data_IF_031832677378
#
_entry.id   IF_031832677378
#
_cell.length_a   1.000
_cell.length_b   1.000
_cell.length_c   1.000
_cell.angle_alpha   90.00
_cell.angle_beta   90.00
_cell.angle_gamma   90.00
#
_symmetry.space_group_name_H-M   'P 1'
#
loop_
_entity.id
_entity.type
_entity.pdbx_description
1 polymer ?
#
# COMPACT_ATOMS: atom_id res chain seq x y z
N UNK A 1 -4.89 -24.68 -17.26
CA UNK A 1 -3.86 -24.00 -17.59
C UNK A 1 -4.55 -22.44 -18.52
N UNK A 2 -5.62 -22.60 -19.12
CA UNK A 2 -5.80 -21.39 -20.02
C UNK A 2 -6.61 -20.12 -19.28
N UNK A 3 -6.75 -20.68 -18.02
CA UNK A 3 -7.73 -19.77 -17.12
C UNK A 3 -6.69 -18.79 -16.59
N UNK A 4 -5.49 -19.65 -15.74
CA UNK A 4 -4.53 -18.56 -15.28
C UNK A 4 -3.42 -17.72 -16.55
N UNK A 5 -3.35 -18.03 -17.69
CA UNK A 5 -2.84 -17.00 -18.98
C UNK A 5 -3.70 -16.05 -18.97
N UNK A 6 -5.31 -16.04 -18.94
CA UNK A 6 -6.09 -15.02 -18.98
C UNK A 6 -5.97 -14.27 -18.11
N UNK A 7 -5.97 -14.94 -16.42
CA UNK A 7 -5.71 -13.51 -15.54
C UNK A 7 -4.62 -12.71 -15.52
N UNK A 8 -3.29 -13.47 -16.12
CA UNK A 8 -2.00 -13.17 -16.17
C UNK A 8 -2.31 -11.99 -16.73
N UNK A 9 -2.57 -12.11 -18.09
CA UNK A 9 -2.82 -10.84 -19.22
C UNK A 9 -3.50 -9.74 -18.87
N UNK A 10 -5.04 -10.72 -17.95
CA UNK A 10 -5.98 -8.97 -17.36
C UNK A 10 -5.01 -8.50 -16.32
N UNK A 11 -4.29 -9.04 -15.55
CA UNK A 11 -3.52 -7.86 -14.59
C UNK A 11 -2.36 -7.58 -15.45
N UNK A 12 -1.43 -7.65 -16.15
CA UNK A 12 -0.43 -6.96 -16.79
C UNK A 12 -1.80 -5.75 -17.65
N UNK A 13 -2.48 -5.89 -18.32
CA UNK A 13 -3.68 -5.38 -19.03
C UNK A 13 -3.69 -3.48 -18.07
N UNK A 14 -3.93 -4.29 -17.08
CA UNK A 14 -4.61 -3.35 -15.73
C UNK A 14 -3.71 -2.52 -15.17
N UNK A 15 -2.21 -3.23 -15.06
CA UNK A 15 -1.21 -2.66 -14.29
C UNK A 15 -0.55 -1.71 -15.16
N UNK A 16 -0.50 -2.21 -17.02
CA UNK A 16 -0.26 -1.13 -17.67
C UNK A 16 -0.88 -0.17 -18.26
N UNK A 17 -2.22 -0.02 -18.11
CA UNK A 17 -3.39 0.94 -18.10
C UNK A 17 -2.88 1.98 -16.73
N UNK A 18 -2.74 1.59 -15.34
CA UNK A 18 -2.29 2.69 -14.57
C UNK A 18 -1.21 3.15 -14.70
N UNK A 19 -0.18 2.75 -15.90
CA UNK A 19 1.40 2.80 -15.56
C UNK A 19 1.28 3.93 -17.00
N UNK A 20 0.48 3.83 -17.55
CA UNK A 20 0.45 4.55 -19.12
C UNK A 20 0.22 6.38 -19.08
N UNK A 21 -0.69 6.67 -18.14
CA UNK A 21 -1.51 7.75 -18.62
C UNK A 21 -0.18 8.92 -17.56
N UNK A 22 -0.68 10.24 -18.65
CA UNK A 22 0.44 11.12 -18.85
C UNK A 22 1.57 11.61 -18.23
N UNK A 23 2.50 12.80 -18.30
CA UNK A 23 3.67 12.63 -17.60
C UNK A 23 3.48 13.83 -16.77
N UNK A 24 3.16 13.42 -15.72
CA UNK A 24 3.19 13.98 -14.17
C UNK A 24 4.36 14.21 -13.78
N UNK A 25 4.20 15.01 -12.33
CA UNK A 25 6.30 15.17 -11.41
C UNK A 25 6.17 13.84 -10.68
N UNK A 26 6.72 13.52 -10.53
CA UNK A 26 7.64 12.09 -10.20
C UNK A 26 7.32 11.79 -8.95
N UNK A 27 7.09 12.84 -7.97
CA UNK A 27 6.92 12.86 -6.55
C UNK A 27 5.01 12.39 -6.35
N UNK A 28 4.21 13.15 -7.07
CA UNK A 28 2.72 12.81 -7.60
C UNK A 28 2.48 11.45 -7.89
N UNK A 29 3.42 10.91 -8.91
CA UNK A 29 3.39 9.46 -9.75
C UNK A 29 3.93 8.47 -8.63
N UNK A 30 4.55 8.71 -7.52
CA UNK A 30 5.12 7.43 -6.76
C UNK A 30 4.42 7.60 -5.73
N UNK A 31 3.55 8.76 -5.47
CA UNK A 31 2.56 8.92 -4.12
C UNK A 31 1.22 8.56 -4.34
N UNK A 32 0.77 8.48 -5.47
CA UNK A 32 -0.62 8.00 -5.74
C UNK A 32 -0.80 7.03 -7.16
N UNK A 33 0.45 6.40 -7.52
CA UNK A 33 0.03 5.57 -8.66
C UNK A 33 0.94 4.57 -8.10
N UNK A 34 2.11 4.37 -7.96
CA UNK A 34 3.31 3.18 -7.55
C UNK A 34 2.16 3.01 -6.56
N UNK A 35 2.79 3.24 -5.50
CA UNK A 35 2.51 3.38 -3.83
C UNK A 35 1.05 2.43 -3.67
N UNK A 36 -0.06 3.08 -4.68
CA UNK A 36 -0.99 2.90 -4.94
C UNK A 36 -1.19 1.09 -5.32
N UNK A 37 -0.46 1.04 -6.24
CA UNK A 37 -0.48 -0.25 -6.79
C UNK A 37 0.31 -1.11 -6.58
N UNK A 38 1.58 -0.87 -5.64
CA UNK A 38 2.12 -2.07 -4.82
C UNK A 38 1.29 -2.56 -3.48
N UNK A 39 0.70 -1.42 -3.06
CA UNK A 39 -0.05 -1.65 -1.88
C UNK A 39 -1.51 -2.49 -2.29
N UNK A 40 -2.10 -2.33 -3.10
CA UNK A 40 -3.08 -2.74 -3.93
C UNK A 40 -2.63 -4.69 -4.39
N UNK A 41 -1.31 -4.66 -5.30
CA UNK A 41 -1.18 -5.89 -5.11
C UNK A 41 -0.17 -6.65 -4.10
N UNK A 42 0.06 -6.45 -3.26
CA UNK A 42 0.57 -6.70 -1.81
C UNK A 42 -0.58 -7.43 -1.23
N UNK A 43 -1.57 -6.62 -1.07
CA UNK A 43 -2.89 -6.62 -0.11
C UNK A 43 -3.65 -7.88 -0.84
N UNK A 44 -3.47 -7.60 -2.27
CA UNK A 44 -4.44 -9.04 -3.40
C UNK A 44 -3.82 -10.47 -2.92
N UNK A 45 -2.15 -10.13 -2.87
CA UNK A 45 -1.57 -11.57 -3.13
C UNK A 45 -1.69 -11.96 -1.35
N UNK A 46 -1.53 -11.24 -0.29
CA UNK A 46 -1.80 -11.56 0.88
C UNK A 46 -3.44 -12.03 0.92
N UNK A 47 -3.87 -11.75 0.31
CA UNK A 47 -5.41 -11.97 0.93
C UNK A 47 -5.86 -13.42 -0.13
N UNK A 48 -5.01 -13.56 -1.04
CA UNK A 48 -4.76 -14.75 -2.38
C UNK A 48 -4.10 -15.90 -1.16
N UNK A 49 -4.02 -15.95 0.03
CA UNK A 49 -3.42 -16.82 0.94
C UNK A 49 -4.29 -17.56 2.10
N UNK A 50 -4.81 -16.74 2.04
CA UNK A 50 -6.31 -17.42 2.85
C UNK A 50 -7.04 -18.57 1.72
N UNK A 51 -7.24 -18.07 0.62
CA UNK A 51 -8.21 -19.29 -0.23
C UNK A 51 -7.50 -20.34 -0.72
N UNK A 52 -5.94 -19.94 -0.93
CA UNK A 52 -5.00 -21.13 -1.65
C UNK A 52 -4.54 -22.07 -0.74
N UNK A 53 -4.31 -21.72 0.48
CA UNK A 53 -3.60 -21.87 1.65
C UNK A 53 -3.64 -22.14 2.86
N UNK A 54 -2.57 -23.00 3.72
CA UNK A 54 -3.54 -22.75 4.97
C UNK A 54 -2.35 -21.41 5.98
N UNK A 55 -3.01 -20.70 6.64
CA UNK A 55 -1.93 -19.53 6.54
C UNK A 55 -1.55 -19.51 8.01
N UNK A 56 -1.62 -20.91 8.48
CA UNK A 56 -0.80 -21.75 9.86
C UNK A 56 -0.79 -22.76 9.98
N UNK A 57 0.23 -23.70 10.74
CA UNK A 57 0.67 -24.84 10.97
C UNK A 57 0.70 -25.36 11.78
N UNK A 58 0.35 -25.79 13.04
CA UNK A 58 0.09 -26.36 13.89
C UNK A 58 0.72 -27.74 14.27
N UNK A 59 1.65 -27.67 15.49
CA UNK A 59 2.49 -28.70 16.09
C UNK A 59 1.36 -29.59 16.72
N UNK A 60 0.16 -30.53 16.61
CA UNK A 60 -0.64 -30.52 17.25
C UNK A 60 -0.61 -32.20 17.94
N UNK A 61 -1.34 -32.38 19.04
CA UNK A 61 -0.53 -33.96 19.56
C UNK A 61 -1.43 -35.10 18.70
N UNK A 62 -0.46 -36.48 18.79
CA UNK A 62 -0.86 -37.62 17.45
C UNK A 62 -2.32 -38.27 17.77
N UNK A 63 -2.84 -38.07 18.78
CA UNK A 63 -4.50 -38.58 19.32
C UNK A 63 -5.49 -37.30 18.19
N UNK A 64 -4.75 -36.35 17.42
CA UNK A 64 -5.84 -35.76 16.94
C UNK A 64 -6.48 -36.32 15.75
N UNK A 65 -7.89 -36.25 15.46
CA UNK A 65 -7.88 -36.12 13.68
C UNK A 65 -7.64 -35.11 13.30
N UNK A 66 -7.64 -35.59 12.02
CA UNK A 66 -7.25 -34.32 10.96
C UNK A 66 -8.52 -33.21 10.94
N UNK A 67 -10.00 -33.43 11.24
CA UNK A 67 -10.96 -32.46 11.93
C UNK A 67 -10.37 -31.67 12.79
N UNK A 68 -9.60 -32.04 13.55
CA UNK A 68 -9.26 -31.27 15.20
C UNK A 68 -8.01 -30.80 14.86
N UNK A 69 -7.39 -31.14 13.94
CA UNK A 69 -5.75 -30.15 13.33
C UNK A 69 -6.49 -28.69 12.52
N UNK A 70 -7.44 -29.53 11.79
CA UNK A 70 -7.51 -28.01 10.61
C UNK A 70 -8.75 -27.35 11.73
N UNK A 71 -9.34 -27.45 12.71
CA UNK A 71 -9.82 -26.76 14.15
C UNK A 71 -9.05 -25.57 14.72
N UNK A 72 -8.27 -26.16 15.09
CA UNK A 72 -6.75 -25.99 15.92
C UNK A 72 -6.01 -24.47 14.89
N UNK A 73 -5.67 -25.25 14.03
CA UNK A 73 -5.17 -24.67 12.64
C UNK A 73 -5.90 -23.25 13.17
N UNK A 74 -7.58 -23.35 12.54
CA UNK A 74 -8.16 -22.12 12.80
C UNK A 74 -8.34 -20.96 13.58
N UNK A 75 -8.26 -21.71 15.09
CA UNK A 75 -8.53 -21.12 16.27
C UNK A 75 -7.01 -20.77 17.05
N UNK A 76 -6.23 -20.98 16.62
CA UNK A 76 -4.87 -19.99 16.74
C UNK A 76 -4.84 -19.00 15.78
N UNK A 77 -4.85 -19.35 14.23
CA UNK A 77 -4.83 -18.49 13.93
C UNK A 77 -5.88 -17.11 13.92
N UNK A 78 -6.74 -17.50 14.80
CA UNK A 78 -8.37 -15.87 15.22
C UNK A 78 -7.95 -15.77 16.44
N UNK A 79 -7.56 -16.72 17.46
CA UNK A 79 -7.35 -16.06 18.77
C UNK A 79 -5.68 -15.29 18.64
N UNK A 80 -4.79 -15.31 17.71
CA UNK A 80 -4.02 -15.05 18.17
C UNK A 80 -2.87 -15.68 19.10
N UNK A 81 -1.42 -15.34 18.79
CA UNK A 81 0.17 -15.84 19.21
C UNK A 81 0.58 -15.46 19.93
N UNK A 82 1.77 -15.80 20.45
CA UNK A 82 2.50 -14.87 21.24
C UNK A 82 3.81 -15.58 20.78
N UNK A 83 5.12 -14.88 21.37
CA UNK A 83 6.18 -15.33 21.05
C UNK A 83 7.22 -15.36 21.95
N UNK A 84 7.74 -16.35 22.49
CA UNK A 84 8.91 -16.56 23.64
C UNK A 84 9.57 -16.88 23.16
N UNK A 85 11.26 -16.89 23.18
CA UNK A 85 12.67 -16.93 22.90
C UNK A 85 12.39 -19.08 23.00
N UNK A 86 12.79 -20.02 21.97
CA UNK A 86 12.95 -21.19 22.59
C UNK A 86 14.15 -21.29 23.85
N UNK A 87 14.76 -20.50 24.29
CA UNK A 87 15.69 -20.93 25.12
C UNK A 87 15.30 -20.86 26.65
N UNK A 88 14.08 -20.10 26.79
CA UNK A 88 13.41 -19.81 27.73
C UNK A 88 12.10 -20.95 27.79
N UNK A 89 12.19 -21.23 29.71
CA UNK A 89 10.68 -21.50 29.91
C UNK A 89 9.55 -21.01 29.92
N UNK A 90 8.26 -21.55 29.50
CA UNK A 90 7.31 -20.84 29.14
C UNK A 90 6.68 -20.44 30.75
N UNK A 91 6.52 -18.91 31.20
CA UNK A 91 6.15 -18.26 32.42
C UNK A 91 4.59 -19.38 32.49
N UNK A 92 4.76 -19.57 34.21
CA UNK A 92 3.27 -19.80 34.86
C UNK A 92 2.46 -18.31 34.12
N UNK A 93 3.01 -17.72 34.54
CA UNK A 93 1.96 -16.09 34.60
C UNK A 93 1.75 -15.74 33.07
N UNK A 94 0.11 -15.61 32.73
CA UNK A 94 -0.23 -15.55 31.68
C UNK A 94 0.16 -14.05 30.90
N UNK A 95 0.35 -13.25 31.52
CA UNK A 95 0.83 -11.73 31.15
C UNK A 95 1.81 -11.94 31.14
N UNK A 96 3.10 -12.42 31.47
CA UNK A 96 5.25 -12.29 31.27
C UNK A 96 4.60 -13.39 29.84
N UNK A 97 3.62 -14.64 30.12
CA UNK A 97 3.68 -15.27 28.98
C UNK A 97 3.44 -14.49 27.34
N UNK A 98 2.58 -13.55 27.87
CA UNK A 98 2.24 -13.13 26.44
C UNK A 98 2.61 -11.44 26.65
N UNK A 99 3.67 -11.44 27.26
CA UNK A 99 4.29 -10.17 26.35
C UNK A 99 4.55 -9.68 24.99
N UNK A 100 4.71 -10.32 24.33
CA UNK A 100 5.06 -10.06 23.13
C UNK A 100 3.62 -10.95 22.23
N UNK A 101 2.30 -10.23 21.78
CA UNK A 101 1.83 -10.83 21.24
C UNK A 101 1.52 -10.28 20.06
N UNK A 102 1.47 -11.22 19.02
CA UNK A 102 1.56 -10.98 17.86
C UNK A 102 -0.11 -11.43 17.20
N UNK A 103 -0.20 -10.56 16.44
CA UNK A 103 -1.75 -10.72 16.33
C UNK A 103 -2.00 -9.39 14.49
N UNK A 104 -1.09 -8.64 14.40
CA UNK A 104 -1.06 -7.84 13.46
C UNK A 104 -1.14 -8.99 11.92
N UNK A 105 -0.91 -10.42 11.66
CA UNK A 105 -1.35 -10.64 10.34
C UNK A 105 -2.45 -11.40 9.94
N UNK A 106 -3.39 -11.14 10.61
CA UNK A 106 -4.67 -10.90 10.47
C UNK A 106 -5.03 -10.05 10.00
N UNK A 107 -4.96 -9.08 10.12
CA UNK A 107 -5.18 -7.74 9.59
C UNK A 107 -4.43 -6.82 8.39
N UNK A 108 -2.95 -7.16 8.48
CA UNK A 108 -1.90 -6.26 7.15
C UNK A 108 -2.50 -6.52 5.99
N UNK A 109 -3.41 -7.71 4.93
CA UNK A 109 -3.95 -7.38 4.17
C UNK A 109 -5.49 -6.44 4.33
N UNK A 110 -5.88 -6.08 5.33
CA UNK A 110 -7.43 -5.58 5.31
C UNK A 110 -6.28 -4.12 5.12
N UNK A 111 -5.18 -3.65 6.23
CA UNK A 111 -4.90 -2.27 6.22
C UNK A 111 -4.46 -2.37 4.88
N UNK A 112 -3.44 -2.91 3.96
CA UNK A 112 -2.52 -2.71 3.02
C UNK A 112 -3.42 -2.13 1.90
N UNK A 113 -4.95 -2.85 2.17
CA UNK A 113 -6.03 -2.14 1.12
C UNK A 113 -6.66 -0.67 1.18
N UNK A 114 -6.91 -0.91 2.62
CA UNK A 114 -7.14 0.51 3.19
C UNK A 114 -6.40 1.57 3.18
N UNK A 115 -4.77 1.47 3.28
CA UNK A 115 -3.54 2.40 3.08
C UNK A 115 -3.92 2.89 1.42
N UNK A 116 -4.04 1.56 0.37
CA UNK A 116 -3.82 1.97 -0.71
C UNK A 116 -4.92 2.79 -1.77
N UNK A 117 -6.15 2.64 -0.39
CA UNK A 117 -7.36 3.19 -0.66
C UNK A 117 -7.22 4.95 -0.53
N UNK A 118 -6.84 5.23 0.82
CA UNK A 118 -6.16 6.40 1.19
C UNK A 118 -5.33 6.77 0.15
N UNK A 119 -4.09 6.15 -0.16
CA UNK A 119 -2.97 7.28 -0.93
C UNK A 119 -3.78 7.40 -2.16
N UNK A 120 -4.93 7.08 -3.07
CA UNK A 120 -5.35 7.54 -3.90
C UNK A 120 -6.61 8.58 -3.46
N UNK A 121 -6.58 9.36 -2.48
CA UNK A 121 -7.27 10.10 -2.46
C UNK A 121 -7.01 11.52 -2.65
N UNK A 122 -5.89 11.77 -2.63
CA UNK A 122 -5.15 13.41 -2.71
C UNK A 122 -5.25 13.74 -4.73
N UNK A 123 -5.19 12.68 -5.39
CA UNK A 123 -5.23 12.38 -6.64
C UNK A 123 -7.02 12.46 -6.74
N UNK A 124 -7.54 11.88 -6.37
CA UNK A 124 -8.96 12.36 -6.50
C UNK A 124 -9.65 13.44 -6.27
N UNK A 125 -9.15 13.83 -5.11
CA UNK A 125 -9.34 15.60 -4.80
C UNK A 125 -8.76 16.31 -5.70
N UNK A 126 -7.37 16.40 -6.29
CA UNK A 126 -7.01 17.04 -7.24
C UNK A 126 -7.69 16.81 -8.58
N UNK A 127 -8.29 15.64 -9.18
CA UNK A 127 -9.29 16.15 -9.97
C UNK A 127 -10.46 16.49 -9.84
N UNK A 128 -10.82 16.31 -9.11
CA UNK A 128 -12.11 17.02 -8.92
C UNK A 128 -12.43 18.48 -8.58
N UNK A 129 -11.61 19.07 -8.08
CA UNK A 129 -11.02 20.33 -8.10
C UNK A 129 -10.95 21.12 -9.67
N UNK A 130 -9.92 20.49 -10.04
CA UNK A 130 -9.49 20.96 -11.35
C UNK A 130 -10.36 21.04 -12.06
N UNK A 131 -11.42 20.21 -12.22
CA UNK A 131 -12.53 19.34 -13.17
C UNK A 131 -13.79 20.79 -12.69
N UNK A 132 -13.82 21.18 -11.44
CA UNK A 132 -14.52 22.40 -10.92
C UNK A 132 -14.27 23.35 -11.03
N UNK A 133 -12.91 23.58 -11.58
CA UNK A 133 -12.06 25.10 -12.10
C UNK A 133 -12.56 25.52 -13.27
N UNK A 134 -12.84 24.57 -14.34
CA UNK A 134 -13.01 24.68 -15.07
C UNK A 134 -12.14 25.11 -16.87
N UNK A 135 -10.98 24.57 -16.29
CA UNK A 135 -9.93 24.96 -16.92
C UNK A 135 -9.22 23.47 -17.27
N UNK A 136 -9.29 22.53 -18.16
CA UNK A 136 -8.55 21.26 -18.60
C UNK A 136 -7.13 21.49 -19.03
N UNK A 137 -6.39 21.72 -17.88
CA UNK A 137 -4.84 21.13 -18.25
C UNK A 137 -4.44 20.33 -18.68
N UNK A 138 -4.92 19.15 -18.71
CA UNK A 138 -4.53 17.52 -18.98
C UNK A 138 -5.14 17.83 -20.73
N UNK A 139 -5.90 18.55 -21.08
CA UNK A 139 -6.21 18.54 -22.63
C UNK A 139 -5.03 19.64 -23.38
N UNK A 140 -4.75 20.88 -22.22
CA UNK A 140 -4.04 21.93 -22.99
C UNK A 140 -2.44 21.17 -23.34
N UNK A 141 -1.78 20.13 -22.17
CA UNK A 141 -0.77 19.92 -21.89
C UNK A 141 -0.54 18.88 -23.12
N UNK A 142 -1.37 18.20 -23.14
CA UNK A 142 -1.59 16.87 -24.67
C UNK A 142 -1.52 17.70 -25.61
N UNK A 143 -2.52 18.91 -26.05
CA UNK A 143 -2.63 19.52 -27.22
C UNK A 143 -0.86 20.17 -27.39
N UNK A 144 -0.16 20.35 -26.50
CA UNK A 144 0.97 21.19 -26.51
C UNK A 144 2.02 20.02 -26.86
N UNK A 145 2.06 19.24 -26.30
CA UNK A 145 3.32 18.16 -26.59
C UNK A 145 2.52 16.90 -27.48
N UNK A 146 1.69 16.89 -28.16
CA UNK A 146 1.11 16.60 -29.75
C UNK A 146 1.83 17.54 -30.64
N UNK A 147 1.83 18.73 -30.56
CA UNK A 147 2.49 20.07 -31.10
C UNK A 147 3.86 20.09 -31.29
N UNK A 148 4.40 19.92 -30.39
CA UNK A 148 5.92 19.76 -29.93
C UNK A 148 6.48 18.51 -30.32
N UNK A 149 5.98 17.22 -30.37
CA UNK A 149 6.50 15.96 -31.09
C UNK A 149 6.26 16.08 -32.66
N UNK A 150 5.45 16.70 -33.41
CA UNK A 150 5.26 16.98 -35.10
C UNK A 150 6.19 17.87 -35.22
N UNK A 151 6.76 18.97 -34.31
CA UNK A 151 7.68 20.03 -35.23
C UNK A 151 9.79 19.48 -34.55
N UNK A 152 9.81 18.90 -33.40
CA UNK A 152 11.09 18.75 -33.01
C UNK A 152 11.95 17.88 -33.82
N UNK A 153 11.15 16.77 -34.63
CA UNK A 153 12.11 16.27 -35.37
C UNK A 153 12.13 17.10 -37.01
N UNK A 154 11.47 18.45 -36.91
CA UNK A 154 11.67 18.64 -38.30
C UNK A 154 12.99 19.58 -38.60
N UNK A 155 14.00 19.47 -39.24
CA UNK A 155 15.01 20.83 -38.89
C UNK A 155 14.64 21.76 -39.95
N UNK A 156 13.94 21.55 -41.26
CA UNK A 156 13.51 22.75 -41.92
C UNK A 156 12.71 23.82 -41.16
N UNK A 157 12.13 23.66 -39.40
CA UNK A 157 11.25 24.76 -39.77
C UNK A 157 12.18 24.93 -38.14
N UNK A 158 13.33 24.69 -37.83
CA UNK A 158 14.26 24.75 -36.78
C UNK A 158 14.19 26.45 -36.61
N UNK A 159 14.00 27.45 -37.93
CA UNK A 159 14.57 28.93 -37.66
C UNK A 159 12.91 29.69 -37.66
N UNK A 160 12.00 28.79 -38.05
CA UNK A 160 10.39 29.15 -38.11
C UNK A 160 9.50 29.27 -36.44
N UNK A 161 10.52 27.84 -35.87
CA UNK A 161 9.85 26.90 -34.55
C UNK A 161 9.11 28.16 -33.40
N UNK A 162 9.72 28.74 -32.97
CA UNK A 162 9.51 30.02 -32.22
C UNK A 162 8.37 30.71 -32.84
N UNK A 163 8.00 31.56 -34.42
CA UNK A 163 6.90 31.73 -34.35
C UNK A 163 5.77 30.47 -34.91
N UNK A 164 6.35 29.51 -35.03
CA UNK A 164 5.23 28.13 -34.80
C UNK A 164 4.62 28.06 -33.36
N UNK A 165 5.30 28.35 -32.34
CA UNK A 165 4.94 28.29 -31.23
C UNK A 165 3.80 29.64 -30.75
N UNK A 166 4.08 30.63 -31.26
CA UNK A 166 3.74 32.30 -30.89
C UNK A 166 1.87 32.11 -31.82
N UNK A 167 2.39 31.51 -32.94
CA UNK A 167 0.74 31.27 -33.50
C UNK A 167 0.01 30.57 -33.49
N UNK A 168 0.49 29.16 -32.60
CA UNK A 168 -0.39 28.16 -32.27
C UNK A 168 -0.87 27.74 -31.15
N UNK A 169 0.61 27.19 -30.44
CA UNK A 169 0.01 26.94 -28.91
C UNK A 169 0.08 28.07 -28.40
N UNK A 170 0.66 28.78 -28.30
CA UNK A 170 0.47 30.29 -27.15
C UNK A 170 -1.04 30.89 -27.66
N UNK A 171 -1.60 30.76 -28.96
CA UNK A 171 -2.92 31.25 -28.85
C UNK A 171 -3.99 30.52 -28.10
N UNK A 172 -3.81 28.95 -28.44
CA UNK A 172 -4.74 28.07 -27.97
C UNK A 172 -4.63 28.02 -26.53
N UNK A 173 -3.60 28.19 -25.67
CA UNK A 173 -3.50 28.39 -24.33
C UNK A 173 -3.92 29.91 -23.48
N UNK A 174 -3.54 30.93 -24.61
CA UNK A 174 -4.26 31.99 -23.84
C UNK A 174 -5.57 32.48 -23.90
N UNK A 175 -6.53 31.44 -25.13
CA UNK A 175 -7.34 31.78 -25.26
C UNK A 175 -8.42 30.69 -24.32
N UNK A 176 -8.15 29.84 -23.78
CA UNK A 176 -8.06 28.51 -23.02
C UNK A 176 -8.10 29.67 -21.33
N UNK A 177 -6.69 30.16 -21.16
CA UNK A 177 -6.81 30.93 -20.03
C UNK A 177 -7.91 32.24 -19.84
N UNK A 178 -8.23 32.71 -20.75
CA UNK A 178 -9.29 33.74 -20.92
C UNK A 178 -10.65 33.60 -20.56
N UNK A 179 -10.66 31.94 -21.44
CA UNK A 179 -12.51 31.29 -20.76
C UNK A 179 -12.58 31.22 -19.40
N UNK A 180 -11.17 30.51 -19.15
CA UNK A 180 -11.21 29.63 -17.65
C UNK A 180 -11.23 31.22 -16.93
N UNK A 181 -10.64 32.39 -16.39
CA UNK A 181 -10.52 33.55 -16.03
C UNK A 181 -11.94 33.85 -16.03
N UNK A 182 -12.86 33.92 -17.06
CA UNK A 182 -14.21 34.35 -17.16
C UNK A 182 -15.32 33.54 -16.02
N UNK A 183 -14.72 32.15 -15.97
CA UNK A 183 -15.85 31.64 -15.06
C UNK A 183 -15.15 31.80 -13.66
N UNK A 184 -14.36 32.55 -12.97
CA UNK A 184 -13.76 32.97 -12.24
C UNK A 184 -12.64 31.84 -11.31
N UNK A 185 -11.84 31.57 -12.23
CA UNK A 185 -11.38 30.04 -12.47
C UNK A 185 -9.37 30.49 -11.69
N UNK A 186 -9.66 31.39 -10.48
CA UNK A 186 -8.23 31.85 -10.23
C UNK A 186 -7.43 31.40 -9.00
N UNK A 187 -8.20 30.86 -9.11
CA UNK A 187 -7.48 30.04 -7.39
C UNK A 187 -6.92 28.14 -7.96
N UNK A 188 -6.75 27.83 -9.17
CA UNK A 188 -6.75 27.14 -9.34
C UNK A 188 -4.65 26.47 -8.63
N UNK A 189 -4.25 27.35 -8.66
CA UNK A 189 -2.87 27.33 -7.55
C UNK A 189 -3.42 27.06 -5.91
N UNK A 190 -4.18 27.88 -5.69
CA UNK A 190 -4.85 27.64 -4.37
C UNK A 190 -5.21 25.98 -4.07
N UNK A 191 -5.78 25.41 -5.17
CA UNK A 191 -6.19 23.98 -4.83
C UNK A 191 -4.82 23.46 -5.13
N UNK A 192 -4.17 23.42 -6.68
CA UNK A 192 -2.67 22.42 -5.70
C UNK A 192 -1.93 22.19 -4.92
N UNK A 193 -1.70 23.82 -4.08
CA UNK A 193 -1.41 23.94 -3.19
C UNK A 193 -1.86 22.94 -1.92
N UNK A 194 -3.21 22.96 -1.67
CA UNK A 194 -3.97 21.96 -1.03
C UNK A 194 -4.01 20.68 -1.61
N UNK A 195 -3.93 20.06 -2.43
CA UNK A 195 -4.07 18.89 -2.51
C UNK A 195 -2.40 18.55 -2.47
N UNK A 196 -1.34 18.84 -2.30
CA UNK A 196 0.31 18.85 -2.51
C UNK A 196 0.22 18.51 -0.40
N UNK A 197 -0.35 19.07 0.14
CA UNK A 197 -0.74 19.30 1.95
C UNK A 197 -1.53 18.30 2.19
N UNK A 198 -2.34 18.29 1.79
CA UNK A 198 -3.10 17.20 1.82
C UNK A 198 -2.51 15.63 1.38
N UNK A 199 -1.72 15.40 0.39
CA UNK A 199 -0.79 14.21 0.04
C UNK A 199 0.27 13.99 1.12
N UNK A 200 1.09 15.17 1.65
CA UNK A 200 2.01 15.13 2.80
C UNK A 200 1.30 14.56 4.03
N UNK A 201 0.44 15.25 4.28
CA UNK A 201 -0.29 14.89 5.80
C UNK A 201 -0.84 13.39 5.60
N UNK A 202 -1.07 13.08 4.18
CA UNK A 202 -1.91 11.11 3.97
C UNK A 202 -0.04 10.94 4.38
N UNK A 203 1.04 10.66 3.80
CA UNK A 203 2.08 9.98 3.39
C UNK A 203 3.04 10.37 5.06
N UNK A 204 2.58 11.01 5.58
CA UNK A 204 2.83 10.89 7.28
C UNK A 204 1.95 10.24 8.56
N UNK A 205 0.50 10.62 7.88
CA UNK A 205 -0.43 9.57 8.56
C UNK A 205 -0.69 8.02 8.16
N UNK A 206 0.12 7.56 7.20
CA UNK A 206 0.17 5.97 6.47
C UNK A 206 1.16 5.83 7.08
N UNK A 207 2.70 6.36 7.26
CA UNK A 207 3.36 5.59 7.84
C UNK A 207 3.58 5.67 9.26
N UNK A 208 2.59 6.58 9.94
CA UNK A 208 2.27 6.43 11.52
C UNK A 208 0.96 5.03 11.48
N UNK A 209 0.48 5.11 10.40
CA UNK A 209 -0.92 3.40 10.83
C UNK A 209 0.14 2.45 10.73
N UNK A 210 1.64 1.63 9.96
CA UNK A 210 1.92 1.26 9.89
C UNK A 210 2.96 1.32 11.12
N UNK A 211 3.66 2.28 11.99
CA UNK A 211 4.21 2.26 12.83
C UNK A 211 3.49 1.38 14.11
N UNK A 212 2.44 1.87 14.14
CA UNK A 212 0.81 1.77 15.30
C UNK A 212 0.84 -0.07 14.93
N UNK A 213 0.79 -0.45 13.53
CA UNK A 213 -0.26 -1.61 13.47
C UNK A 213 1.17 -2.84 13.89
N UNK A 214 2.51 -2.58 13.65
CA UNK A 214 3.97 -3.17 13.60
C UNK A 214 4.19 -2.94 15.60
N UNK A 215 3.40 -2.30 15.71
CA UNK A 215 3.80 -1.81 17.22
C UNK A 215 4.54 -3.01 18.35
N UNK A 216 6.00 -2.59 18.76
CA UNK A 216 7.03 -3.11 19.44
C UNK A 216 7.31 -2.47 20.56
N UNK A 217 7.28 -2.81 21.45
CA UNK A 217 7.58 -2.17 22.73
C UNK A 217 8.80 -1.36 23.35
N UNK A 218 9.72 -1.96 22.11
CA UNK A 218 11.07 -2.15 22.38
C UNK A 218 11.92 -0.91 20.66
N UNK A 219 11.05 -0.25 19.93
CA UNK A 219 11.32 0.44 18.58
C UNK A 219 10.74 1.46 18.82
N UNK A 220 10.84 2.58 18.41
CA UNK A 220 9.53 3.91 18.36
C UNK A 220 9.68 4.24 16.66
N UNK A 221 11.19 3.95 15.96
CA UNK A 221 11.46 3.36 14.47
C UNK A 221 11.68 2.48 13.75
N UNK A 222 10.39 1.37 13.29
CA UNK A 222 10.96 -0.05 13.38
C UNK A 222 11.67 -0.69 12.32
N UNK A 223 12.11 0.35 11.22
CA UNK A 223 12.50 0.30 9.58
C UNK A 223 14.19 0.50 9.58
N UNK A 224 14.93 1.34 10.10
CA UNK A 224 16.12 1.26 9.80
C UNK A 224 16.85 0.23 11.09
N UNK A 225 16.31 0.72 12.17
CA UNK A 225 16.83 -0.25 13.42
C UNK A 225 16.72 -1.94 13.15
N UNK A 226 15.25 -2.34 12.35
CA UNK A 226 15.33 -3.62 12.18
C UNK A 226 16.35 -4.25 10.41
N UNK A 227 17.25 -3.14 9.60
CA UNK A 227 17.58 -3.17 8.89
C UNK A 227 18.98 -3.32 9.48
N UNK A 228 19.57 -2.82 10.23
CA UNK A 228 20.76 -2.63 11.14
C UNK A 228 21.13 -3.92 11.91
N UNK A 229 19.80 -4.58 12.79
CA UNK A 229 19.65 -6.03 13.17
C UNK A 229 19.89 -6.75 12.45
N UNK A 230 19.38 -6.87 10.84
CA UNK A 230 19.58 -7.97 10.21
C UNK A 230 20.79 -7.57 9.23
N UNK A 231 21.78 -6.51 9.47
CA UNK A 231 22.60 -6.38 8.95
C UNK A 231 24.11 -6.98 9.70
N UNK A 232 23.87 -6.90 11.31
CA UNK A 232 24.51 -7.21 12.62
C UNK A 232 24.42 -8.93 12.15
N UNK A 233 22.92 -9.74 12.26
CA UNK A 233 23.38 -10.90 11.74
C UNK A 233 22.00 -11.58 12.64
N UNK A 234 21.52 -10.44 13.66
CA UNK A 234 20.24 -10.14 14.93
C UNK A 234 19.24 -11.36 14.31
N UNK A 235 18.83 -12.18 14.18
CA UNK A 235 17.82 -13.27 13.86
C UNK A 235 16.76 -12.61 14.70
N UNK A 236 15.79 -13.03 14.24
CA UNK A 236 14.09 -13.04 14.80
C UNK A 236 13.96 -13.84 16.14
N UNK A 237 14.93 -15.04 16.33
CA UNK A 237 14.75 -15.73 17.24
C UNK A 237 15.42 -14.96 18.92
N UNK A 238 16.45 -13.91 18.44
CA UNK A 238 16.83 -13.14 19.74
C UNK A 238 15.93 -11.70 19.64
N UNK A 239 15.77 -10.74 18.29
CA UNK A 239 15.35 -9.78 18.55
C UNK A 239 13.38 -9.62 18.86
N UNK A 240 12.95 -11.12 18.74
CA UNK A 240 11.46 -11.54 18.57
C UNK A 240 10.93 -10.92 17.50
N UNK A 241 10.94 -10.15 16.44
CA UNK A 241 10.80 -9.24 15.09
C UNK A 241 10.11 -10.46 14.29
N UNK A 242 9.16 -10.54 13.72
CA UNK A 242 8.46 -11.56 12.94
C UNK A 242 8.83 -12.86 12.97
N UNK A 243 8.90 -13.34 14.30
CA UNK A 243 8.73 -14.75 14.59
C UNK A 243 8.43 -15.65 13.76
N UNK A 244 9.11 -16.95 12.87
CA UNK A 244 8.69 -17.89 12.22
C UNK A 244 7.68 -19.11 12.89
N UNK A 245 8.16 -18.83 14.28
CA UNK A 245 7.61 -20.06 15.10
C UNK A 245 7.15 -19.31 15.92
N UNK A 246 5.94 -19.71 17.06
CA UNK A 246 4.95 -18.79 17.78
C UNK A 246 4.31 -19.63 18.14
N UNK A 247 3.79 -19.41 19.59
CA UNK A 247 3.12 -20.11 20.43
C UNK A 247 1.88 -19.80 20.21
N UNK A 248 0.59 -20.75 20.99
CA UNK A 248 -0.65 -20.59 21.16
C UNK A 248 -1.27 -21.41 22.41
N UNK A 249 -2.40 -20.94 23.24
CA UNK A 249 -2.97 -21.41 24.40
C UNK A 249 -4.44 -21.72 23.28
N UNK A 250 -4.25 -23.47 23.23
CA UNK A 250 -5.59 -23.73 23.27
C UNK A 250 -6.65 -24.39 24.07
N UNK A 251 -7.41 -23.66 24.21
CA UNK A 251 -8.31 -24.17 25.50
C UNK A 251 -9.34 -25.33 25.31
N UNK A 252 -9.96 -26.39 25.86
CA UNK A 252 -10.55 -27.63 26.06
C UNK A 252 -11.85 -26.73 26.63
N UNK A 253 -13.12 -26.84 26.57
CA UNK A 253 -14.19 -27.22 27.46
C UNK A 253 -14.88 -28.37 27.90
N UNK A 254 -14.82 -28.93 29.25
CA UNK A 254 -15.42 -30.34 29.79
C UNK A 254 -16.37 -29.87 30.91
N UNK A 255 -17.44 -30.31 31.25
CA UNK A 255 -18.22 -30.10 32.72
C UNK A 255 -17.03 -29.55 33.83
N UNK A 256 -15.92 -30.25 34.03
CA UNK A 256 -15.12 -29.53 34.91
C UNK A 256 -14.18 -28.80 34.21
N UNK A 257 -14.39 -26.97 33.89
CA UNK A 257 -13.31 -26.29 34.23
C UNK A 257 -12.16 -26.27 32.65
N UNK A 258 -12.22 -25.14 32.35
CA UNK A 258 -10.99 -24.74 31.57
C UNK A 258 -9.77 -25.24 31.20
N UNK A 259 -9.57 -26.19 30.52
CA UNK A 259 -8.18 -27.17 30.34
C UNK A 259 -7.55 -26.15 29.38
N UNK A 260 -6.59 -25.48 30.14
CA UNK A 260 -5.26 -25.19 28.84
C UNK A 260 -4.64 -25.73 28.73
N UNK A 261 -4.03 -25.69 27.60
CA UNK A 261 -2.82 -26.86 27.19
C UNK A 261 -1.79 -25.96 26.93
N UNK A 262 -0.57 -25.43 27.79
CA UNK A 262 0.73 -25.46 27.25
C UNK A 262 1.76 -25.44 26.47
#
# INVERSE_FOLDING_TARGET
>A
MASQVGAINSVNALISKVFVQPKGDLADRLNSRITVCILAVSSGLLMSTHFIGDPITCWTPAQFTKQWVDFVNQYCFVHGTYFVPLNEQLAFDDEERKKVTIQYYQWVPYVLALQAFLFYIPRFVWKSLIAHSGYDLAAAVRYVDGFWTSIKNQDATFKCRLAAFEGRPSVYIWDGLRLARKKRSKDMALFYTLATVLQFINAWAQWYILNSLLDSPLYSFWGPSLLTDLAKGDDWQVTGHFPRVVHCDFNRRRPASVQKKK
#
